data_IF_952160713508
#
_entry.id   IF_952160713508
#
_cell.length_a   1.000
_cell.length_b   1.000
_cell.length_c   1.000
_cell.angle_alpha   90.00
_cell.angle_beta   90.00
_cell.angle_gamma   90.00
#
_symmetry.space_group_name_H-M   'P 1'
#
loop_
_entity.id
_entity.type
_entity.pdbx_description
1 polymer ?
#
# COMPACT_ATOMS: atom_id res chain seq x y z
N UNK A 1 11.12 -7.93 30.07
CA UNK A 1 10.19 -8.62 30.03
C UNK A 1 9.35 -9.27 29.07
N UNK A 2 9.67 -10.26 29.27
CA UNK A 2 8.67 -10.87 28.19
C UNK A 2 7.34 -10.70 27.65
N UNK A 3 7.02 -10.89 26.32
CA UNK A 3 5.36 -10.91 26.07
C UNK A 3 4.67 -11.30 26.77
N UNK A 4 4.65 -12.43 27.28
CA UNK A 4 3.58 -13.35 28.49
C UNK A 4 3.81 -12.65 29.73
N UNK A 5 4.84 -11.50 29.70
CA UNK A 5 4.20 -11.23 31.29
C UNK A 5 3.90 -9.09 31.38
N UNK A 6 3.24 -8.85 29.88
CA UNK A 6 2.57 -7.90 29.58
C UNK A 6 1.04 -7.76 29.16
N UNK A 7 0.15 -6.96 29.69
CA UNK A 7 -0.86 -6.77 29.34
C UNK A 7 -1.37 -5.18 28.33
N UNK A 8 -1.83 -5.38 28.19
CA UNK A 8 -2.24 -3.92 27.52
C UNK A 8 -3.89 -3.71 28.28
N UNK A 9 -3.51 -2.50 28.93
CA UNK A 9 -4.64 -1.87 29.57
C UNK A 9 -4.82 0.47 29.02
N UNK A 10 -5.62 0.54 29.86
CA UNK A 10 -5.95 1.97 29.78
C UNK A 10 -5.01 2.69 30.90
N UNK A 11 -4.25 3.38 30.15
CA UNK A 11 -3.64 4.15 32.01
C UNK A 11 -3.96 5.49 31.78
N UNK A 12 -5.36 5.88 31.45
CA UNK A 12 -5.81 6.95 31.66
C UNK A 12 -5.55 7.46 33.03
N UNK A 13 -5.61 7.37 34.20
CA UNK A 13 -5.71 7.05 35.69
C UNK A 13 -4.31 6.93 36.19
N UNK A 14 -3.97 7.16 36.87
CA UNK A 14 -2.56 6.58 37.59
C UNK A 14 -3.07 5.38 37.97
N UNK A 15 -2.72 3.57 37.50
CA UNK A 15 -3.00 2.36 38.33
C UNK A 15 -1.38 1.34 37.54
N UNK A 16 -1.33 0.72 38.96
CA UNK A 16 -0.06 -0.32 38.77
C UNK A 16 -1.20 -1.70 38.62
N UNK A 17 -0.68 -2.28 37.60
CA UNK A 17 -1.24 -3.86 37.43
C UNK A 17 -0.66 -4.68 38.46
N UNK A 18 -1.66 -5.47 39.19
CA UNK A 18 -1.46 -6.71 39.77
C UNK A 18 -0.26 -7.60 39.29
N UNK A 19 0.70 -8.25 40.50
CA UNK A 19 1.96 -9.20 39.91
C UNK A 19 1.15 -9.97 39.50
N UNK A 20 -0.55 -10.76 39.51
CA UNK A 20 -1.31 -11.79 38.86
C UNK A 20 -2.20 -11.26 38.81
N UNK A 21 -2.97 -11.75 37.48
CA UNK A 21 -4.23 -11.91 36.75
C UNK A 21 -4.37 -12.84 36.85
N UNK A 22 -6.05 -13.06 37.22
CA UNK A 22 -6.82 -14.41 36.59
C UNK A 22 -7.05 -14.39 35.03
N UNK A 23 -6.92 -15.31 34.67
CA UNK A 23 -7.51 -15.92 33.03
C UNK A 23 -7.82 -17.02 32.70
N UNK A 24 -9.62 -16.59 32.00
CA UNK A 24 -9.72 -17.98 31.42
C UNK A 24 -9.35 -18.18 29.93
N UNK A 25 -8.29 -18.73 29.79
CA UNK A 25 -8.25 -19.34 28.58
C UNK A 25 -9.63 -19.84 27.46
N UNK A 26 -9.40 -19.00 26.55
CA UNK A 26 -10.24 -19.78 24.84
C UNK A 26 -10.18 -20.77 24.97
N UNK A 27 -11.08 -21.85 24.87
CA UNK A 27 -11.05 -22.70 24.00
C UNK A 27 -11.02 -24.20 25.53
N UNK A 28 -10.67 -23.98 26.20
CA UNK A 28 -10.87 -25.10 27.02
C UNK A 28 -11.36 -24.62 28.50
N UNK A 29 -11.76 -23.18 28.70
CA UNK A 29 -12.28 -22.54 30.27
C UNK A 29 -11.66 -22.74 31.19
N UNK A 30 -10.50 -23.15 31.01
CA UNK A 30 -9.53 -23.30 32.33
C UNK A 30 -9.16 -21.73 32.78
N UNK A 31 -9.05 -21.40 34.14
CA UNK A 31 -8.22 -20.55 34.93
C UNK A 31 -6.82 -20.89 34.75
N UNK A 32 -6.30 -19.87 33.88
CA UNK A 32 -5.12 -19.43 34.65
C UNK A 32 -4.47 -18.45 35.24
N UNK A 33 -3.21 -18.51 35.78
CA UNK A 33 -2.50 -17.75 36.99
C UNK A 33 -1.87 -17.10 36.08
N UNK A 34 -2.09 -15.46 35.33
CA UNK A 34 -1.02 -14.51 34.38
C UNK A 34 -0.12 -13.99 35.37
N UNK A 35 1.61 -14.17 35.04
CA UNK A 35 2.06 -13.52 35.88
C UNK A 35 2.34 -12.04 35.23
N UNK A 36 1.81 -10.65 36.22
CA UNK A 36 2.36 -9.54 35.39
C UNK A 36 3.16 -9.10 35.87
N UNK A 37 4.45 -8.09 34.71
CA UNK A 37 5.43 -7.55 35.31
C UNK A 37 5.08 -5.88 34.74
N UNK A 38 4.24 -6.24 33.41
CA UNK A 38 3.69 -4.90 32.94
C UNK A 38 2.79 -4.53 32.34
N UNK A 39 2.08 -3.47 32.24
CA UNK A 39 1.06 -2.82 31.68
C UNK A 39 1.85 -1.73 30.79
N UNK A 40 1.03 -1.90 29.30
CA UNK A 40 1.33 -0.81 28.33
C UNK A 40 -0.11 -0.11 28.05
N UNK A 41 -0.28 1.29 28.15
CA UNK A 41 -1.16 1.68 27.14
C UNK A 41 -0.50 2.03 25.64
N UNK A 42 -0.80 1.51 24.84
CA UNK A 42 -0.39 1.50 23.42
C UNK A 42 -0.68 2.77 22.81
N UNK A 43 -2.02 3.33 23.06
CA UNK A 43 -2.52 5.04 22.70
C UNK A 43 -2.05 5.86 23.43
N UNK A 44 -1.11 5.92 24.45
CA UNK A 44 -0.57 7.10 24.90
C UNK A 44 0.65 6.83 25.48
N UNK A 45 1.15 5.52 24.79
CA UNK A 45 2.78 5.23 24.61
C UNK A 45 3.33 5.53 26.55
N UNK A 46 2.11 4.99 27.11
CA UNK A 46 2.56 4.84 28.60
C UNK A 46 2.37 3.22 29.14
N UNK A 47 3.25 3.42 30.32
CA UNK A 47 3.58 2.00 30.55
C UNK A 47 3.52 2.21 32.53
N UNK A 48 3.58 0.51 32.74
CA UNK A 48 3.43 0.85 34.59
C UNK A 48 3.54 -0.52 34.79
N UNK A 49 4.79 -0.96 35.68
CA UNK A 49 5.35 -1.92 36.55
C UNK A 49 3.88 -2.22 37.49
N UNK A 50 4.33 -3.65 37.40
CA UNK A 50 3.37 -4.27 38.25
C UNK A 50 3.80 -4.15 39.53
N UNK A 51 3.01 -3.73 41.05
CA UNK A 51 2.94 -3.61 41.94
C UNK A 51 3.96 -4.52 42.32
N UNK A 52 5.02 -3.87 43.25
CA UNK A 52 5.98 -4.75 44.20
C UNK A 52 7.44 -4.18 43.10
N UNK A 53 7.25 -4.05 41.99
CA UNK A 53 8.23 -4.39 40.74
C UNK A 53 8.74 -2.91 40.73
N UNK A 54 10.05 -2.40 41.17
CA UNK A 54 10.43 -0.84 41.35
C UNK A 54 12.43 -1.43 40.64
N UNK A 55 11.98 -0.82 39.08
CA UNK A 55 13.29 -1.31 38.65
C UNK A 55 14.34 -0.24 38.71
N UNK A 56 15.78 -0.13 38.55
CA UNK A 56 16.42 0.76 38.77
C UNK A 56 17.16 1.16 38.05
N UNK A 57 16.80 0.80 36.64
CA UNK A 57 16.58 1.41 34.88
C UNK A 57 15.78 0.68 34.15
N UNK A 58 15.13 1.16 33.34
CA UNK A 58 14.26 1.07 32.38
C UNK A 58 14.58 1.40 30.68
N UNK A 59 15.10 0.48 30.23
CA UNK A 59 15.58 0.69 28.46
C UNK A 59 14.26 0.82 27.54
N UNK A 60 13.44 1.21 26.70
CA UNK A 60 12.72 1.07 26.04
C UNK A 60 13.00 1.74 24.64
N UNK A 61 12.93 0.27 23.99
CA UNK A 61 12.58 0.33 22.41
C UNK A 61 11.51 0.61 21.61
N UNK A 62 10.92 1.86 20.63
CA UNK A 62 9.79 1.36 20.47
C UNK A 62 10.01 1.90 18.71
N UNK A 63 9.05 1.75 18.14
CA UNK A 63 8.73 2.74 16.75
C UNK A 63 7.48 3.55 16.49
N UNK A 64 8.07 5.06 16.59
CA UNK A 64 6.88 5.56 16.30
C UNK A 64 6.52 6.35 14.90
N UNK A 65 5.15 6.57 14.37
CA UNK A 65 4.82 7.29 13.45
C UNK A 65 5.14 8.81 13.94
N UNK A 66 5.30 9.62 12.58
CA UNK A 66 5.26 10.92 12.49
C UNK A 66 4.37 11.19 11.43
N UNK A 67 3.46 12.15 11.87
CA UNK A 67 2.77 12.58 10.29
C UNK A 67 3.35 13.31 9.37
N UNK A 68 3.80 12.85 8.14
CA UNK A 68 5.08 13.49 7.22
C UNK A 68 4.06 13.05 5.82
N UNK A 69 4.13 14.49 4.70
CA UNK A 69 3.94 14.20 3.48
C UNK A 69 4.62 13.42 3.16
N UNK A 70 4.66 11.97 3.02
CA UNK A 70 5.67 11.55 2.49
C UNK A 70 4.29 9.99 1.60
N UNK A 71 4.76 9.42 0.56
CA UNK A 71 4.26 8.01 0.11
C UNK A 71 2.55 8.39 -0.03
N UNK A 72 2.18 7.59 -0.32
CA UNK A 72 -0.02 7.60 -0.35
C UNK A 72 -0.58 7.84 1.10
N UNK A 73 -0.86 9.28 1.17
CA UNK A 73 -1.80 9.74 2.55
C UNK A 73 -2.29 10.78 2.69
N UNK A 74 -3.34 10.85 3.07
CA UNK A 74 -4.49 11.48 3.13
C UNK A 74 -4.04 13.34 3.23
N UNK A 75 -2.79 13.73 2.58
CA UNK A 75 -2.70 14.95 2.75
C UNK A 75 -2.98 16.08 1.38
N UNK A 76 -2.33 17.53 1.80
CA UNK A 76 -2.80 18.00 0.45
C UNK A 76 -1.27 18.25 -0.71
N UNK A 77 -1.75 17.96 -1.81
CA UNK A 77 -1.07 17.49 -2.86
C UNK A 77 -1.11 18.42 -4.15
N UNK A 78 0.01 19.25 -4.56
CA UNK A 78 -0.39 20.15 -6.02
C UNK A 78 -0.60 19.26 -7.22
N UNK A 79 -1.61 18.74 -7.63
CA UNK A 79 -1.82 18.41 -8.82
C UNK A 79 -1.40 19.02 -9.77
N UNK A 80 -0.72 18.76 -10.71
CA UNK A 80 -0.17 19.06 -12.07
C UNK A 80 -0.76 18.72 -12.79
N UNK A 81 -1.63 19.16 -14.09
CA UNK A 81 -1.90 18.75 -14.89
C UNK A 81 -1.73 19.01 -16.45
N UNK A 82 -1.57 18.40 -17.03
CA UNK A 82 -0.98 18.62 -18.51
C UNK A 82 -1.83 19.28 -19.76
N UNK A 83 -1.79 20.09 -19.99
CA UNK A 83 -2.94 20.67 -20.79
C UNK A 83 -3.72 19.76 -22.07
N UNK A 84 -2.88 18.57 -21.97
CA UNK A 84 -3.37 17.07 -23.31
C UNK A 84 -3.78 16.65 -22.16
N UNK A 85 -3.99 16.10 -21.05
CA UNK A 85 -4.60 15.16 -20.04
C UNK A 85 -6.16 14.69 -20.35
N UNK A 86 -6.50 13.80 -20.72
CA UNK A 86 -7.98 13.72 -20.78
C UNK A 86 -7.84 12.99 -19.10
N UNK A 87 -8.72 13.68 -18.58
CA UNK A 87 -8.92 12.82 -16.88
C UNK A 87 -10.46 12.26 -16.64
N UNK A 88 -10.62 10.65 -16.19
CA UNK A 88 -11.56 10.30 -16.26
C UNK A 88 -11.44 10.19 -14.16
N UNK A 89 -12.41 10.37 -13.63
CA UNK A 89 -12.45 10.46 -12.05
C UNK A 89 -13.39 9.20 -12.07
N UNK A 90 -12.55 8.21 -10.81
CA UNK A 90 -13.33 7.35 -10.37
C UNK A 90 -13.55 7.68 -8.54
N UNK A 91 -15.12 6.99 -8.53
CA UNK A 91 -15.18 6.85 -7.16
C UNK A 91 -15.72 5.85 -6.77
N UNK A 92 -16.14 5.83 -5.29
CA UNK A 92 -17.19 4.50 -4.58
C UNK A 92 -15.98 3.08 -4.59
N UNK A 93 -14.82 2.79 -4.67
CA UNK A 93 -14.22 2.04 -5.33
C UNK A 93 -14.58 1.47 -6.42
N UNK A 94 -14.87 2.20 -7.71
CA UNK A 94 -15.13 2.40 -9.01
C UNK A 94 -16.22 0.96 -9.26
N UNK A 95 -17.45 1.01 -8.88
CA UNK A 95 -18.75 0.36 -9.18
C UNK A 95 -18.65 -0.10 -10.79
N UNK A 96 -17.81 1.10 -11.18
CA UNK A 96 -17.91 0.55 -13.07
C UNK A 96 -16.97 -0.57 -13.41
N UNK A 97 -15.57 -0.96 -12.57
CA UNK A 97 -14.96 -1.33 -12.69
C UNK A 97 -13.81 -0.79 -13.65
N UNK A 98 -14.30 -0.18 -13.99
CA UNK A 98 -12.95 1.11 -15.03
C UNK A 98 -11.62 0.51 -14.75
N UNK A 99 -11.11 0.61 -13.70
CA UNK A 99 -9.76 0.47 -13.14
C UNK A 99 -9.56 -1.42 -12.85
N UNK A 100 -10.44 -1.99 -12.74
CA UNK A 100 -10.14 -3.50 -12.44
C UNK A 100 -9.94 -3.69 -14.41
N UNK A 101 -10.79 -3.84 -15.20
CA UNK A 101 -10.76 -3.42 -16.44
C UNK A 101 -9.66 -3.20 -17.61
N UNK A 102 -8.92 -2.39 -17.17
CA UNK A 102 -7.60 -1.49 -18.23
C UNK A 102 -7.33 -2.23 -19.21
N UNK A 103 -7.08 -3.82 -18.89
CA UNK A 103 -6.20 -4.40 -19.66
C UNK A 103 -6.90 -5.42 -20.33
N UNK A 104 -8.59 -5.24 -20.84
CA UNK A 104 -9.61 -5.51 -21.96
C UNK A 104 -9.24 -4.61 -22.68
N UNK A 105 -9.35 -5.55 -23.95
CA UNK A 105 -8.82 -4.47 -25.19
C UNK A 105 -9.83 -3.56 -25.54
N UNK A 106 -11.23 -4.35 -24.85
CA UNK A 106 -12.50 -3.50 -25.05
C UNK A 106 -12.59 -1.91 -24.16
N UNK A 107 -12.23 -2.02 -22.94
CA UNK A 107 -12.06 -1.35 -21.59
C UNK A 107 -10.86 -0.16 -22.04
N UNK A 108 -9.62 -0.51 -22.74
CA UNK A 108 -8.78 0.07 -23.22
C UNK A 108 -8.51 0.50 -24.25
N UNK A 109 -9.26 0.23 -25.21
CA UNK A 109 -9.77 0.94 -26.77
C UNK A 109 -10.56 2.17 -26.23
N UNK A 110 -11.55 1.79 -25.32
CA UNK A 110 -12.33 2.97 -25.19
C UNK A 110 -12.00 4.27 -24.48
N UNK A 111 -11.16 4.16 -23.51
CA UNK A 111 -10.79 4.78 -22.42
C UNK A 111 -9.26 5.65 -23.39
N UNK A 112 -8.91 5.24 -24.56
CA UNK A 112 -7.59 5.24 -25.05
C UNK A 112 -8.22 6.66 -26.45
N UNK A 113 -8.62 6.15 -27.07
CA UNK A 113 -9.46 6.98 -28.29
C UNK A 113 -8.89 7.80 -28.79
N UNK A 114 -7.30 7.78 -28.90
CA UNK A 114 -6.74 8.33 -29.55
C UNK A 114 -5.95 9.29 -28.58
N UNK A 115 -6.05 9.22 -27.40
CA UNK A 115 -5.36 10.05 -26.80
C UNK A 115 -4.06 9.94 -25.93
N UNK A 116 -2.89 10.68 -26.18
CA UNK A 116 -1.88 10.64 -25.44
C UNK A 116 -1.39 10.59 -24.03
N UNK A 117 -2.02 11.25 -23.06
CA UNK A 117 -1.91 11.40 -21.88
C UNK A 117 -3.42 11.34 -21.10
N UNK A 118 -3.71 9.54 -20.96
CA UNK A 118 -4.97 9.75 -19.81
C UNK A 118 -4.66 9.47 -18.06
N UNK A 119 -5.71 10.24 -17.37
CA UNK A 119 -5.42 10.20 -16.17
C UNK A 119 -6.42 9.51 -15.59
N UNK A 120 -6.18 8.48 -14.93
CA UNK A 120 -7.22 8.32 -14.03
C UNK A 120 -7.56 8.70 -12.39
N UNK A 121 -8.11 9.39 -11.37
CA UNK A 121 -7.99 10.26 -10.25
C UNK A 121 -8.98 9.45 -9.60
N UNK A 122 -8.27 9.28 -8.65
CA UNK A 122 -9.25 8.32 -7.72
C UNK A 122 -10.31 8.98 -6.78
N UNK A 123 -10.83 9.41 -6.77
CA UNK A 123 -11.52 11.02 -6.05
C UNK A 123 -11.72 11.03 -4.49
N UNK A 124 -11.25 9.71 -3.78
CA UNK A 124 -11.85 9.21 -2.44
C UNK A 124 -10.76 8.07 -1.84
N UNK A 125 -11.06 8.21 -0.62
CA UNK A 125 -9.94 7.26 -0.10
C UNK A 125 -10.91 5.67 0.11
N UNK A 126 -11.41 5.14 -0.68
CA UNK A 126 -11.97 3.87 -0.74
C UNK A 126 -11.31 2.72 -1.27
N UNK A 127 -11.87 1.75 -1.39
CA UNK A 127 -10.83 0.54 -1.67
C UNK A 127 -11.11 0.36 -3.66
N UNK A 128 -10.06 0.20 -4.36
CA UNK A 128 -9.78 0.26 -5.48
C UNK A 128 -9.46 -1.03 -5.98
N UNK A 129 -9.86 -2.25 -7.13
CA UNK A 129 -9.02 -2.66 -7.62
C UNK A 129 -8.80 -3.03 -8.69
N UNK A 130 -6.79 -2.81 -8.70
CA UNK A 130 -6.30 -2.48 -10.05
C UNK A 130 -6.31 -4.09 -10.68
N UNK A 131 -6.56 -4.06 -11.92
CA UNK A 131 -6.68 -5.04 -12.81
C UNK A 131 -5.04 -5.01 -13.98
N UNK A 132 -5.32 -6.33 -15.05
CA UNK A 132 -4.06 -5.52 -15.95
C UNK A 132 -4.16 -4.60 -16.28
N UNK A 133 -2.89 -3.87 -16.31
CA UNK A 133 -2.64 -2.52 -17.32
C UNK A 133 -2.34 -2.42 -18.60
N UNK A 134 -2.23 -1.81 -19.96
CA UNK A 134 -1.92 -1.62 -21.23
C UNK A 134 -1.96 -0.13 -21.27
N UNK A 135 -0.94 0.24 -21.27
CA UNK A 135 -0.41 1.23 -22.14
C UNK A 135 0.59 1.16 -23.16
N UNK A 136 -0.40 2.15 -24.15
CA UNK A 136 -0.19 2.09 -25.49
C UNK A 136 1.64 2.84 -25.94
N UNK A 137 1.76 2.42 -26.70
CA UNK A 137 3.52 3.08 -27.20
C UNK A 137 3.60 5.06 -27.53
N UNK A 138 4.15 5.17 -26.72
CA UNK A 138 4.43 6.94 -26.70
C UNK A 138 3.33 7.26 -25.88
N UNK A 139 2.52 6.31 -25.09
CA UNK A 139 1.64 7.20 -24.42
C UNK A 139 1.84 7.42 -22.76
N UNK A 140 1.36 8.13 -22.03
CA UNK A 140 0.97 8.35 -20.66
C UNK A 140 0.32 8.08 -19.80
N UNK A 141 0.00 6.67 -18.70
CA UNK A 141 -0.87 6.72 -17.86
C UNK A 141 -0.43 7.27 -16.92
N UNK A 142 -1.36 7.99 -16.07
CA UNK A 142 -1.49 8.64 -14.93
C UNK A 142 -2.51 8.24 -13.85
N UNK A 143 -2.14 7.44 -13.33
CA UNK A 143 -2.91 6.82 -11.98
C UNK A 143 -3.07 7.94 -10.41
N UNK A 144 -3.90 8.28 -10.48
CA UNK A 144 -3.55 9.35 -9.22
C UNK A 144 -4.49 9.42 -8.03
N UNK A 145 -4.03 9.88 -6.73
CA UNK A 145 -5.43 10.35 -5.98
C UNK A 145 -6.00 11.71 -6.27
N UNK A 146 -6.73 11.81 -5.54
CA UNK A 146 -7.12 13.56 -5.65
C UNK A 146 -6.33 14.33 -4.45
N UNK A 147 -6.32 15.46 -4.20
CA UNK A 147 -5.40 15.63 -2.68
C UNK A 147 -6.62 15.77 -1.68
N UNK A 148 -5.47 15.44 -0.57
CA UNK A 148 -6.04 14.73 0.56
C UNK A 148 -7.39 13.68 0.63
N UNK A 149 -6.78 12.96 -0.61
CA UNK A 149 -7.22 11.47 -0.53
C UNK A 149 -5.82 10.52 -0.46
N UNK A 150 -6.74 9.45 0.23
CA UNK A 150 -5.45 8.40 0.63
C UNK A 150 -6.50 6.56 -0.04
N UNK A 151 -6.64 6.92 -1.11
CA UNK A 151 -7.31 5.20 -1.61
C UNK A 151 -5.67 4.41 -1.25
N UNK A 152 -6.60 3.22 -1.04
CA UNK A 152 -6.30 1.92 -1.30
C UNK A 152 -6.31 1.23 -2.42
N UNK A 153 -5.07 1.35 -3.13
CA UNK A 153 -5.41 0.04 -4.73
C UNK A 153 -4.84 -1.26 -4.52
N UNK A 154 -5.90 -2.08 -4.14
CA UNK A 154 -5.37 -3.67 -4.36
C UNK A 154 -4.87 -4.49 -5.83
N UNK A 155 -3.60 -4.86 -6.06
CA UNK A 155 -3.91 -5.55 -7.16
C UNK A 155 -4.52 -6.40 -7.31
N UNK A 156 -5.32 -6.91 -8.44
CA UNK A 156 -6.54 -8.10 -8.35
C UNK A 156 -5.92 -9.65 -8.44
N UNK A 157 -4.93 -9.86 -9.30
CA UNK A 157 -3.44 -10.36 -8.58
C UNK A 157 -2.48 -10.51 -7.77
N UNK A 158 -2.27 -11.50 -7.22
CA UNK A 158 -0.71 -11.34 -6.10
C UNK A 158 0.19 -10.60 -7.06
N UNK A 159 0.60 -10.68 -8.61
CA UNK A 159 1.56 -9.91 -9.19
C UNK A 159 0.51 -9.39 -10.37
N UNK A 160 0.57 -8.07 -10.29
CA UNK A 160 -0.14 -7.42 -11.43
C UNK A 160 0.75 -7.45 -12.65
N UNK A 161 0.44 -7.76 -13.73
CA UNK A 161 0.97 -7.21 -15.45
C UNK A 161 0.70 -6.30 -15.40
N UNK A 162 1.72 -5.06 -15.56
CA UNK A 162 1.82 -4.20 -16.67
C UNK A 162 2.14 -4.30 -18.00
N UNK A 163 1.51 -4.11 -18.71
CA UNK A 163 1.96 -4.22 -20.50
C UNK A 163 2.02 -3.19 -20.80
N UNK A 164 3.13 -2.49 -21.39
CA UNK A 164 3.74 -1.13 -21.44
C UNK A 164 4.56 -0.95 -22.98
N UNK A 165 4.00 -0.03 -23.94
CA UNK A 165 4.92 0.08 -25.54
C UNK A 165 5.71 0.61 -24.86
N UNK A 166 6.61 1.03 -26.75
CA UNK A 166 7.55 1.49 -26.95
C UNK A 166 7.51 2.94 -26.15
N UNK A 167 8.42 3.71 -25.39
CA UNK A 167 8.25 4.95 -25.01
C UNK A 167 7.08 5.78 -23.97
N UNK A 168 6.53 4.49 -23.56
CA UNK A 168 5.34 4.57 -22.70
C UNK A 168 5.65 5.22 -21.38
N UNK A 169 4.57 5.63 -20.50
CA UNK A 169 5.41 5.93 -19.59
C UNK A 169 3.69 5.44 -18.06
N UNK A 170 4.33 5.34 -17.57
CA UNK A 170 3.42 5.16 -16.05
C UNK A 170 3.41 5.69 -14.91
N UNK A 171 2.62 6.73 -14.64
CA UNK A 171 2.54 7.63 -13.31
C UNK A 171 1.58 7.08 -12.01
N UNK A 172 2.26 7.13 -10.98
CA UNK A 172 1.50 6.72 -9.76
C UNK A 172 1.76 7.71 -9.09
N UNK A 173 0.64 8.00 -8.29
CA UNK A 173 0.62 9.43 -7.61
C UNK A 173 -0.11 9.74 -6.56
N UNK A 174 0.09 9.93 -5.11
CA UNK A 174 -0.73 9.90 -3.98
C UNK A 174 -1.37 8.78 -3.77
N UNK A 175 -0.57 7.08 -4.20
CA UNK A 175 -1.69 5.89 -3.89
C UNK A 175 -1.14 5.22 -2.89
N UNK A 176 -1.59 4.26 -2.03
CA UNK A 176 -1.48 3.56 -1.30
C UNK A 176 -1.85 2.11 -2.17
N UNK A 177 -0.66 1.42 -2.38
CA UNK A 177 -1.04 0.39 -3.89
C UNK A 177 -0.30 -1.05 -2.46
N UNK A 178 -1.15 -2.12 -2.49
CA UNK A 178 -1.06 -3.25 -2.40
C UNK A 178 -1.34 -4.34 -3.40
N UNK A 179 -0.35 -5.00 -2.92
CA UNK A 179 0.34 -6.01 -4.03
C UNK A 179 1.87 -5.36 -5.04
N UNK A 180 1.79 -6.22 -5.45
CA UNK A 180 3.10 -6.34 -6.84
C UNK A 180 3.56 -5.93 -8.65
N UNK A 181 3.67 -5.14 -9.18
CA UNK A 181 3.80 -4.75 -10.24
C UNK A 181 4.60 -5.09 -11.18
N UNK A 182 4.33 -6.44 -12.33
CA UNK A 182 4.98 -6.37 -13.24
C UNK A 182 5.08 -6.45 -14.34
N UNK A 183 6.50 -5.49 -15.09
CA UNK A 183 6.36 -4.98 -16.17
C UNK A 183 6.68 -6.01 -17.36
N UNK A 184 6.02 -5.11 -18.60
CA UNK A 184 6.82 -6.15 -19.31
C UNK A 184 6.07 -5.30 -20.79
N UNK A 185 6.95 -5.57 -21.93
CA UNK A 185 6.60 -5.25 -23.29
C UNK A 185 5.07 -5.43 -23.94
N UNK A 186 4.31 -4.59 -24.46
CA UNK A 186 3.01 -4.50 -24.71
C UNK A 186 3.54 -5.21 -26.11
N UNK A 187 2.63 -6.61 -26.35
CA UNK A 187 2.61 -7.29 -27.51
C UNK A 187 2.48 -6.39 -29.10
N UNK A 188 3.37 -6.91 -30.03
CA UNK A 188 3.84 -5.76 -30.90
C UNK A 188 5.33 -4.69 -30.99
N UNK A 189 5.28 -4.80 -29.50
CA UNK A 189 6.48 -3.60 -29.05
C UNK A 189 7.98 -4.05 -29.75
N UNK A 190 8.32 -2.94 -30.59
CA UNK A 190 10.13 -3.30 -31.05
C UNK A 190 10.92 -4.63 -29.88
N UNK A 191 12.01 -5.14 -30.68
CA UNK A 191 12.67 -6.00 -29.81
C UNK A 191 13.43 -4.51 -28.77
N UNK A 192 13.81 -3.90 -29.10
CA UNK A 192 14.60 -3.08 -28.05
C UNK A 192 13.40 -1.55 -27.70
N UNK A 193 12.51 -1.95 -26.59
CA UNK A 193 11.80 -1.04 -26.36
C UNK A 193 11.95 -0.37 -24.74
N UNK A 194 11.86 1.23 -24.67
CA UNK A 194 11.94 1.54 -23.13
C UNK A 194 10.61 1.79 -22.36
N UNK A 195 10.76 2.22 -21.52
CA UNK A 195 9.23 2.33 -21.04
C UNK A 195 9.65 3.03 -19.40
N UNK A 196 8.68 3.97 -18.93
CA UNK A 196 9.11 4.93 -18.00
C UNK A 196 8.52 4.64 -16.45
N UNK A 197 8.52 4.25 -15.18
CA UNK A 197 8.00 4.53 -13.87
C UNK A 197 7.63 5.50 -12.95
N UNK A 198 7.11 6.42 -13.54
CA UNK A 198 7.07 7.19 -12.06
C UNK A 198 6.41 7.18 -10.94
N UNK A 199 7.20 7.57 -9.96
CA UNK A 199 6.14 7.28 -8.79
C UNK A 199 6.46 8.42 -7.93
N UNK A 200 5.31 8.96 -7.54
CA UNK A 200 5.60 10.45 -7.08
C UNK A 200 4.51 10.26 -5.84
N UNK A 201 4.94 10.70 -4.34
CA UNK A 201 3.83 10.52 -3.16
C UNK A 201 2.86 9.28 -3.31
N UNK A 202 3.97 8.06 -3.62
CA UNK A 202 3.01 7.01 -3.59
C UNK A 202 3.82 5.52 -2.49
N UNK A 203 3.21 4.63 -2.16
CA UNK A 203 3.77 3.93 -1.42
C UNK A 203 3.15 2.77 -1.81
N UNK A 204 4.06 1.41 -1.90
CA UNK A 204 4.20 0.55 -2.80
C UNK A 204 4.67 -0.68 -2.02
N UNK A 205 3.61 -1.86 -1.11
CA UNK A 205 3.63 -2.54 -0.27
C UNK A 205 2.97 -4.20 -0.63
N UNK A 206 4.29 -4.82 -1.25
CA UNK A 206 3.86 -6.09 -1.91
C UNK A 206 3.30 -6.62 -0.90
N UNK A 207 3.49 -6.69 0.68
CA UNK A 207 3.48 -7.93 1.63
C UNK A 207 1.88 -7.55 2.46
N UNK A 208 1.37 -6.84 1.74
CA UNK A 208 0.11 -6.10 2.23
C UNK A 208 -1.02 -7.09 1.86
N UNK A 209 -0.64 -7.84 0.99
CA UNK A 209 -2.08 -9.04 0.76
C UNK A 209 -1.69 -10.26 1.49
N UNK A 210 -2.61 -10.71 2.37
CA UNK A 210 -2.26 -11.64 3.19
C UNK A 210 -3.18 -13.13 2.99
N UNK A 211 -2.91 -14.10 3.38
CA UNK A 211 -3.65 -15.41 3.30
C UNK A 211 -5.41 -15.27 4.16
N UNK A 212 -5.98 -16.11 4.46
CA UNK A 212 -6.85 -16.31 5.15
C UNK A 212 -6.14 -16.92 6.88
N UNK A 213 -5.12 -16.99 6.73
CA UNK A 213 -4.24 -16.99 8.28
C UNK A 213 -3.86 -16.33 8.51
N UNK A 214 -3.54 -15.07 7.79
CA UNK A 214 -3.19 -13.41 8.36
C UNK A 214 -1.69 -13.65 7.88
N UNK A 215 -0.98 -14.44 7.16
CA UNK A 215 0.00 -14.39 6.88
C UNK A 215 -0.10 -13.86 5.57
N UNK A 216 1.23 -12.55 5.54
CA UNK A 216 1.99 -12.14 4.37
C UNK A 216 2.12 -13.05 3.09
N UNK A 217 1.51 -12.77 1.86
CA UNK A 217 1.12 -13.48 0.27
C UNK A 217 2.74 -13.65 0.08
N UNK A 218 3.41 -12.21 -0.60
CA UNK A 218 4.51 -12.37 -0.80
C UNK A 218 5.46 -11.02 0.03
N UNK A 219 5.87 -11.42 1.53
CA UNK A 219 7.04 -10.07 2.30
C UNK A 219 7.50 -9.67 1.80
N UNK A 220 8.87 -10.62 0.54
CA UNK A 220 9.96 -10.51 -0.02
C UNK A 220 9.85 -10.46 -1.52
N UNK A 221 8.68 -9.91 -2.05
CA UNK A 221 8.37 -9.85 -3.27
C UNK A 221 8.75 -8.12 -3.64
N UNK A 222 9.50 -7.58 -4.86
CA UNK A 222 9.88 -6.19 -5.25
C UNK A 222 8.56 -5.85 -5.63
N UNK A 223 8.45 -4.89 -5.14
CA UNK A 223 7.16 -3.92 -5.21
C UNK A 223 7.04 -3.86 -6.99
N UNK A 224 8.09 -4.10 -7.60
CA UNK A 224 7.95 -3.61 -8.96
C UNK A 224 9.04 -4.45 -9.75
N UNK A 225 9.08 -5.20 -10.73
CA UNK A 225 9.76 -6.00 -10.99
C UNK A 225 9.41 -6.06 -12.62
N UNK A 226 10.44 -6.09 -13.57
CA UNK A 226 9.74 -6.48 -15.10
C UNK A 226 10.09 -7.83 -15.40
N UNK A 227 9.74 -8.50 -16.08
CA UNK A 227 9.22 -10.35 -16.51
C UNK A 227 9.44 -10.16 -18.10
N UNK A 228 10.57 -9.85 -18.64
CA UNK A 228 10.89 -9.83 -20.15
C UNK A 228 11.91 -10.55 -20.25
N UNK A 229 11.50 -11.95 -21.16
CA UNK A 229 12.77 -12.65 -21.51
C UNK A 229 13.64 -12.18 -22.45
N UNK A 230 12.91 -10.66 -23.41
CA UNK A 230 13.75 -9.71 -23.99
C UNK A 230 15.17 -9.22 -23.17
N UNK A 231 16.28 -9.42 -23.95
CA UNK A 231 17.33 -8.83 -23.14
C UNK A 231 17.18 -7.62 -23.34
N UNK A 232 16.50 -6.55 -24.18
CA UNK A 232 16.31 -5.20 -24.34
C UNK A 232 15.22 -4.47 -24.16
N UNK A 233 14.78 -5.22 -23.36
CA UNK A 233 13.83 -4.25 -22.08
C UNK A 233 13.94 -3.45 -21.43
N UNK A 234 14.28 -2.12 -21.30
CA UNK A 234 14.56 -1.15 -20.58
C UNK A 234 13.52 -0.84 -19.86
N UNK A 235 13.91 -0.37 -18.68
CA UNK A 235 12.57 0.23 -18.07
C UNK A 235 13.54 1.20 -16.70
N UNK A 236 13.06 2.46 -16.83
CA UNK A 236 13.90 3.60 -15.82
C UNK A 236 12.64 3.76 -14.94
N UNK A 237 13.27 3.62 -13.60
CA UNK A 237 12.70 4.23 -12.33
C UNK A 237 12.50 5.55 -11.56
N UNK A 238 11.85 6.67 -11.78
CA UNK A 238 11.86 7.61 -10.80
C UNK A 238 11.23 7.89 -9.79
N UNK A 239 11.86 8.19 -8.61
CA UNK A 239 11.20 8.13 -7.61
C UNK A 239 10.91 9.92 -7.15
N UNK A 240 10.06 10.54 -6.65
CA UNK A 240 9.63 11.74 -6.94
C UNK A 240 8.80 12.11 -5.37
N UNK A 241 9.60 13.21 -5.02
CA UNK A 241 8.48 13.61 -3.49
C UNK A 241 8.07 14.87 -3.97
#
# INVERSE_FOLDING_TARGET
VSPEQMIAADLKSFWRPPAVLPYQRSGDGKAVQLPVKLALDPERGRFAFAEGLTPTQVWVSYHYGAAAQLGGGGYERVLLDSPDASVVVLRDGDPGGVLSQLGSATTASALWQGRQHLVLELADSDRYTLGALQVPAGCKLTLRAQSQACPLVKTSDVTQVVSVGDGATLSLEGLLLAGTMALQPLAGSPATSSASVVLHHSTLVPGALVTESGSPLQPEAPAISTTSDRASFAVSVQLTR
#
